data_IF_229271832508
#
_entry.id   IF_229271832508
#
_cell.length_a   1.000
_cell.length_b   1.000
_cell.length_c   1.000
_cell.angle_alpha   90.00
_cell.angle_beta   90.00
_cell.angle_gamma   90.00
#
_symmetry.space_group_name_H-M   'P 1'
#
loop_
_entity.id
_entity.type
_entity.pdbx_description
1 polymer ?
#
# COMPACT_ATOMS: atom_id res chain seq x y z
N UNK A 1 -10.71 -7.43 21.42
CA UNK A 1 -12.09 -7.13 20.55
C UNK A 1 -13.26 -6.95 20.56
N UNK A 2 -14.00 -8.25 21.23
CA UNK A 2 -15.63 -7.78 22.14
C UNK A 2 -15.29 -6.88 22.68
N UNK A 3 -14.42 -6.43 23.78
CA UNK A 3 -14.87 -5.61 24.52
C UNK A 3 -14.91 -3.98 24.17
N UNK A 4 -14.22 -3.64 22.27
CA UNK A 4 -14.23 -2.52 21.66
C UNK A 4 -15.68 -2.41 20.86
N UNK A 5 -16.93 -3.50 21.25
CA UNK A 5 -18.06 -3.24 20.69
C UNK A 5 -17.78 -3.58 19.34
N UNK A 6 -16.93 -4.55 18.92
CA UNK A 6 -17.13 -4.68 17.02
C UNK A 6 -17.33 -5.93 17.58
N UNK A 7 -18.83 -6.48 16.71
CA UNK A 7 -19.42 -7.88 16.59
C UNK A 7 -18.06 -8.68 15.50
N UNK A 8 -18.18 -9.85 16.46
CA UNK A 8 -17.83 -11.19 15.81
C UNK A 8 -18.86 -12.27 15.29
N UNK A 9 -18.54 -12.83 14.35
CA UNK A 9 -19.37 -13.58 13.32
C UNK A 9 -18.04 -15.08 13.75
N UNK A 10 -18.71 -16.34 13.90
CA UNK A 10 -17.86 -17.68 13.75
C UNK A 10 -18.46 -18.55 12.92
N UNK A 11 -17.73 -18.80 11.99
CA UNK A 11 -17.92 -19.66 11.27
C UNK A 11 -17.45 -20.96 11.53
N UNK A 12 -19.08 -21.96 11.54
CA UNK A 12 -19.00 -23.16 12.67
C UNK A 12 -19.16 -24.16 11.85
N UNK A 13 -19.55 -24.08 10.41
CA UNK A 13 -19.68 -25.18 9.33
C UNK A 13 -18.75 -25.11 7.89
N UNK A 14 -18.90 -25.57 7.51
CA UNK A 14 -18.50 -25.40 5.68
C UNK A 14 -18.85 -24.54 5.04
N UNK A 15 -20.15 -24.68 5.14
CA UNK A 15 -21.46 -23.44 4.34
C UNK A 15 -20.62 -21.88 5.14
N UNK A 16 -21.31 -21.66 6.14
CA UNK A 16 -20.82 -20.58 6.97
C UNK A 16 -19.30 -20.05 6.84
N UNK A 17 -17.88 -20.98 6.28
CA UNK A 17 -17.00 -20.39 6.25
C UNK A 17 -16.86 -19.79 4.83
N UNK A 18 -17.39 -20.89 3.65
CA UNK A 18 -17.42 -20.79 2.52
C UNK A 18 -18.10 -18.80 1.76
N UNK A 19 -19.25 -18.41 3.03
CA UNK A 19 -19.90 -17.64 2.72
C UNK A 19 -18.91 -15.88 3.47
N UNK A 20 -18.40 -16.25 4.62
CA UNK A 20 -17.31 -15.48 5.19
C UNK A 20 -16.50 -15.43 3.68
N UNK A 21 -15.68 -16.21 3.14
CA UNK A 21 -14.39 -16.17 2.43
C UNK A 21 -15.04 -15.32 0.44
N UNK A 22 -16.12 -15.63 0.70
CA UNK A 22 -17.14 -15.08 -0.49
C UNK A 22 -17.61 -13.40 -0.25
N UNK A 23 -17.66 -13.25 1.02
CA UNK A 23 -17.32 -11.49 1.30
C UNK A 23 -15.99 -11.22 1.59
N UNK A 24 -15.13 -12.16 1.98
CA UNK A 24 -13.63 -11.27 2.20
C UNK A 24 -13.40 -11.26 0.63
N UNK A 25 -13.53 -12.10 -0.74
CA UNK A 25 -13.46 -11.69 -1.97
C UNK A 25 -13.89 -10.56 -2.31
N UNK A 26 -15.33 -10.50 -2.13
CA UNK A 26 -15.80 -9.33 -2.33
C UNK A 26 -15.61 -7.84 -1.87
N UNK A 27 -14.21 -7.64 -1.46
CA UNK A 27 -14.00 -6.50 -0.45
C UNK A 27 -13.42 -5.00 -1.77
N UNK A 28 -12.55 -5.73 -2.20
CA UNK A 28 -12.27 -4.53 -3.38
C UNK A 28 -12.85 -4.34 -4.11
N UNK A 29 -14.08 -5.08 -4.97
CA UNK A 29 -14.76 -4.90 -5.71
C UNK A 29 -16.09 -3.92 -5.60
N UNK A 30 -15.96 -3.92 -4.05
CA UNK A 30 -16.89 -3.03 -3.73
C UNK A 30 -16.52 -1.73 -2.94
N UNK A 31 -15.10 -1.46 -2.49
CA UNK A 31 -14.89 -0.05 -2.81
C UNK A 31 -14.62 0.56 -4.35
N UNK A 32 -13.93 -0.65 -5.11
CA UNK A 32 -14.45 -0.15 -6.67
C UNK A 32 -15.46 0.18 -7.36
N UNK A 33 -16.87 -0.18 -6.68
CA UNK A 33 -18.15 -0.25 -7.05
C UNK A 33 -18.77 1.56 -6.35
N UNK A 34 -17.88 1.94 -5.57
CA UNK A 34 -18.38 3.11 -4.70
C UNK A 34 -17.50 4.63 -5.72
N UNK A 35 -16.04 4.24 -6.33
CA UNK A 35 -15.62 5.27 -7.18
C UNK A 35 -14.33 4.71 -7.58
N UNK A 36 -13.15 5.44 -7.90
CA UNK A 36 -11.97 5.21 -8.26
C UNK A 36 -11.26 5.42 -7.49
N UNK A 37 -10.18 4.53 -7.28
CA UNK A 37 -9.52 4.24 -6.08
C UNK A 37 -8.20 3.99 -6.01
N UNK A 38 -6.95 4.17 -5.41
CA UNK A 38 -5.61 3.87 -5.71
C UNK A 38 -5.45 2.74 -4.33
N UNK A 39 -5.01 1.63 -4.76
CA UNK A 39 -4.71 0.19 -4.22
C UNK A 39 -3.18 0.94 -3.80
N UNK A 40 -2.99 0.64 -2.14
CA UNK A 40 -2.10 0.22 -1.45
C UNK A 40 -1.84 -0.57 -0.99
N UNK A 41 -0.39 -1.46 -0.96
CA UNK A 41 0.19 -2.10 -0.01
C UNK A 41 1.37 -2.16 0.47
N UNK A 42 1.08 -1.81 1.98
CA UNK A 42 2.05 -1.67 2.94
C UNK A 42 2.40 -2.80 4.00
N UNK A 43 3.60 -2.82 4.39
CA UNK A 43 3.92 -3.57 5.62
C UNK A 43 4.22 -3.37 6.65
N UNK A 44 3.94 -3.37 7.69
CA UNK A 44 4.39 -2.78 9.13
C UNK A 44 4.90 -4.12 10.01
N UNK A 45 6.02 -3.80 10.92
CA UNK A 45 5.46 -4.99 11.74
C UNK A 45 4.52 -5.39 12.42
N UNK A 46 4.04 -6.66 12.65
CA UNK A 46 2.51 -7.43 13.49
C UNK A 46 2.59 -6.56 14.67
N UNK A 47 3.46 -6.13 15.37
CA UNK A 47 3.24 -5.56 16.60
C UNK A 47 2.57 -4.08 16.71
N UNK A 48 2.93 -3.43 15.04
CA UNK A 48 2.44 -1.73 14.75
C UNK A 48 1.58 -1.87 13.52
N UNK A 49 0.96 -2.86 13.46
CA UNK A 49 -0.04 -2.69 12.36
C UNK A 49 -1.46 -1.91 13.20
N UNK A 50 -1.87 -2.23 14.52
CA UNK A 50 -2.31 -1.35 15.30
C UNK A 50 -2.10 0.14 15.57
N UNK A 51 -1.06 0.60 15.55
CA UNK A 51 -0.82 1.91 15.52
C UNK A 51 -1.02 2.61 13.71
N UNK A 52 -0.45 2.15 13.25
CA UNK A 52 -0.47 2.30 11.52
C UNK A 52 -2.08 2.00 11.44
N UNK A 53 -2.92 1.20 11.28
CA UNK A 53 -4.22 1.93 11.26
C UNK A 53 -4.70 2.52 11.76
N UNK A 54 -4.47 2.99 13.13
CA UNK A 54 -5.13 4.14 13.86
C UNK A 54 -4.57 4.94 13.40
N UNK A 55 -3.51 5.84 12.56
CA UNK A 55 -2.66 6.75 11.93
C UNK A 55 -3.98 6.93 10.43
N UNK A 56 -3.90 5.59 10.04
CA UNK A 56 -4.69 5.88 8.90
C UNK A 56 -5.97 6.90 8.66
N UNK A 57 -6.59 5.92 9.97
CA UNK A 57 -8.24 6.84 10.36
C UNK A 57 -8.35 7.76 10.67
N UNK A 58 -6.91 8.40 11.37
CA UNK A 58 -6.94 9.72 11.63
C UNK A 58 -6.47 10.65 10.25
N UNK A 59 -5.69 10.20 9.81
CA UNK A 59 -5.51 10.68 8.29
C UNK A 59 -6.39 10.93 7.13
N UNK A 60 -7.86 9.90 7.29
CA UNK A 60 -8.78 10.14 6.65
C UNK A 60 -9.77 11.08 7.40
N UNK A 61 -9.54 10.96 8.56
CA UNK A 61 -10.64 11.96 9.37
C UNK A 61 -10.18 13.49 9.02
N UNK A 62 -8.68 13.79 8.82
CA UNK A 62 -8.04 14.93 9.19
C UNK A 62 -8.34 15.57 7.57
N UNK A 63 -8.09 14.69 6.64
CA UNK A 63 -8.29 14.91 4.96
C UNK A 63 -9.24 14.85 4.36
N UNK A 64 -10.48 14.19 4.91
CA UNK A 64 -11.76 13.55 4.42
C UNK A 64 -11.59 12.96 3.20
N UNK A 65 -10.25 12.32 3.14
CA UNK A 65 -10.02 11.34 1.90
C UNK A 65 -10.58 10.05 2.31
N UNK A 66 -11.15 9.41 2.02
CA UNK A 66 -11.11 8.30 2.34
C UNK A 66 -10.60 6.86 2.20
N UNK A 67 -10.09 6.29 3.60
CA UNK A 67 -9.12 5.36 2.75
C UNK A 67 -9.32 4.12 3.73
N UNK A 68 -9.99 3.48 2.86
CA UNK A 68 -10.17 2.15 3.73
C UNK A 68 -9.07 0.64 3.60
N UNK A 69 -9.00 0.61 4.89
CA UNK A 69 -8.17 -0.58 4.71
C UNK A 69 -8.59 -2.31 5.58
N UNK A 70 -8.00 -2.90 4.85
CA UNK A 70 -7.85 -4.69 5.07
C UNK A 70 -6.44 -5.08 4.90
N UNK A 71 -6.63 -6.59 5.04
CA UNK A 71 -4.98 -6.96 4.59
C UNK A 71 -5.05 -8.79 5.39
N UNK A 72 -3.69 -8.75 5.92
CA UNK A 72 -3.38 -9.97 6.53
C UNK A 72 -2.66 -9.73 7.63
N UNK A 73 -3.68 -9.68 9.01
CA UNK A 73 -2.93 -9.47 10.07
C UNK A 73 -2.00 -10.21 10.60
N UNK A 74 -2.45 -11.58 10.05
CA UNK A 74 -0.90 -12.24 10.91
C UNK A 74 0.14 -12.24 10.08
N UNK A 75 0.61 -11.61 8.88
CA UNK A 75 2.12 -10.69 8.46
C UNK A 75 2.06 -9.30 8.64
N UNK A 76 1.39 -8.73 9.33
CA UNK A 76 1.50 -7.02 9.06
C UNK A 76 1.01 -6.27 7.61
N UNK A 77 0.63 -7.18 6.52
CA UNK A 77 0.13 -6.25 5.73
C UNK A 77 -1.24 -5.81 5.75
N UNK A 78 -0.87 -4.36 5.12
CA UNK A 78 -1.97 -3.75 5.05
C UNK A 78 -2.44 -2.72 3.77
N UNK A 79 -3.29 -3.25 3.09
CA UNK A 79 -4.08 -2.72 1.56
C UNK A 79 -4.87 -1.96 2.71
N UNK A 80 -4.71 -0.93 1.79
CA UNK A 80 -5.44 0.32 1.48
C UNK A 80 -6.70 1.01 -0.07
N UNK A 81 -7.23 1.01 0.39
CA UNK A 81 -8.02 1.40 -1.03
C UNK A 81 -8.20 2.78 -0.89
N UNK A 82 -7.23 4.04 -1.25
CA UNK A 82 -7.65 4.99 -1.37
C UNK A 82 -8.59 5.65 -2.33
N UNK A 83 -10.06 6.44 -1.60
CA UNK A 83 -11.17 6.40 -2.60
C UNK A 83 -11.18 7.93 -3.31
N UNK A 84 -11.13 8.04 -4.36
CA UNK A 84 -11.23 9.29 -4.93
C UNK A 84 -12.35 10.05 -4.89
N UNK A 85 -13.44 9.47 -4.66
CA UNK A 85 -15.03 10.42 -4.70
C UNK A 85 -15.32 11.34 -5.91
N UNK A 86 -15.43 12.87 -5.08
CA UNK A 86 -15.67 13.51 -5.95
C UNK A 86 -14.81 14.83 -6.19
N UNK A 87 -13.57 14.49 -6.61
CA UNK A 87 -12.13 15.18 -6.94
C UNK A 87 -12.34 15.09 -7.79
N UNK A 88 -11.86 16.02 -8.48
CA UNK A 88 -11.90 16.40 -9.74
C UNK A 88 -9.78 15.81 -10.20
N UNK A 89 -9.63 15.53 -11.15
CA UNK A 89 -8.26 14.99 -11.41
C UNK A 89 -7.21 15.85 -10.45
N UNK A 90 -7.31 17.39 -10.80
CA UNK A 90 -5.55 17.69 -10.07
C UNK A 90 -5.86 17.91 -8.68
N UNK A 91 -6.98 17.79 -8.04
CA UNK A 91 -7.36 17.70 -6.37
C UNK A 91 -6.84 16.08 -6.16
N UNK A 92 -7.59 15.36 -7.02
CA UNK A 92 -7.06 14.01 -6.45
C UNK A 92 -5.66 13.77 -6.33
N UNK A 93 -4.88 14.36 -7.94
CA UNK A 93 -3.31 13.59 -8.05
C UNK A 93 -2.84 14.35 -6.58
N UNK A 94 -3.08 15.59 -6.54
CA UNK A 94 -2.17 16.17 -5.21
C UNK A 94 -2.59 15.67 -3.97
N UNK A 95 -3.95 15.94 -3.52
CA UNK A 95 -4.48 14.84 -2.36
C UNK A 95 -3.65 13.62 -2.50
N UNK A 96 -4.26 12.86 -3.08
CA UNK A 96 -3.49 11.41 -3.32
C UNK A 96 -1.75 11.80 -2.73
N UNK A 97 -0.86 12.21 -3.42
CA UNK A 97 0.22 11.98 -3.64
C UNK A 97 0.75 12.77 -1.86
N UNK A 98 0.07 13.85 -1.68
CA UNK A 98 0.26 14.50 -0.59
C UNK A 98 0.22 13.46 1.08
N UNK A 99 -0.78 12.70 0.57
CA UNK A 99 -1.73 11.58 2.09
C UNK A 99 -0.78 10.28 1.79
N UNK A 100 -0.25 10.24 0.36
CA UNK A 100 0.52 8.93 0.40
C UNK A 100 1.81 8.81 1.23
N UNK A 101 2.36 10.14 0.44
CA UNK A 101 3.91 10.47 1.49
C UNK A 101 4.00 10.24 3.05
N UNK A 102 2.39 10.77 3.28
CA UNK A 102 2.50 10.60 5.29
C UNK A 102 2.50 9.55 5.53
N UNK A 103 1.46 8.52 4.72
CA UNK A 103 1.29 7.10 5.00
C UNK A 103 2.46 6.32 4.81
N UNK A 104 2.94 6.21 4.13
CA UNK A 104 4.95 5.84 3.73
C UNK A 104 5.71 6.08 4.82
N UNK A 105 5.26 7.22 5.01
CA UNK A 105 7.04 7.66 6.00
C UNK A 105 6.16 7.20 7.51
N UNK A 106 5.30 7.15 7.59
CA UNK A 106 4.52 6.56 8.87
C UNK A 106 4.89 5.03 8.99
N UNK A 107 5.20 4.52 7.70
CA UNK A 107 4.97 3.09 7.87
C UNK A 107 6.43 2.79 8.30
N UNK A 108 7.02 3.69 7.86
CA UNK A 108 8.61 3.18 7.86
C UNK A 108 9.19 3.75 9.29
N UNK A 109 8.37 5.04 9.64
CA UNK A 109 8.90 5.12 11.20
C UNK A 109 8.53 4.10 12.17
N UNK A 110 7.87 3.51 11.97
CA UNK A 110 6.72 1.80 12.45
C UNK A 110 8.15 0.49 12.52
N UNK A 111 9.29 0.77 11.31
CA UNK A 111 9.81 -0.36 10.89
C UNK A 111 9.40 -0.82 9.50
N UNK A 112 8.59 -0.38 8.72
CA UNK A 112 7.73 -0.87 7.75
C UNK A 112 8.27 -0.68 6.48
N UNK A 113 7.99 -1.62 5.47
CA UNK A 113 8.46 -1.03 4.04
C UNK A 113 7.53 -0.70 3.00
N UNK A 114 7.77 -0.35 1.79
CA UNK A 114 7.16 0.25 1.20
C UNK A 114 5.65 -0.50 0.20
N UNK A 115 6.16 -2.16 0.07
CA UNK A 115 5.01 -3.28 -0.34
C UNK A 115 5.29 -4.73 0.28
N UNK A 116 4.14 -5.30 0.17
CA UNK A 116 4.38 -6.45 1.06
C UNK A 116 4.37 -7.54 -0.46
N UNK A 117 3.45 -7.45 -0.94
CA UNK A 117 3.33 -8.48 -2.26
C UNK A 117 2.76 -7.89 -3.82
N UNK A 118 2.24 -6.75 -3.51
CA UNK A 118 2.13 -6.12 -5.30
C UNK A 118 3.26 -5.88 -5.91
N UNK A 119 4.25 -5.16 -5.20
CA UNK A 119 5.51 -4.91 -5.64
C UNK A 119 5.64 -3.44 -6.17
N UNK A 120 6.67 -3.09 -6.82
CA UNK A 120 6.55 -1.51 -6.85
C UNK A 120 6.46 -0.49 -7.79
N UNK A 121 6.80 -1.30 -9.16
CA UNK A 121 6.06 -0.75 -10.16
C UNK A 121 6.96 0.95 -10.18
N UNK A 122 5.37 1.90 -10.73
CA UNK A 122 5.41 3.39 -11.64
C UNK A 122 5.40 3.43 -9.98
N UNK A 123 3.99 3.28 -9.64
CA UNK A 123 3.66 4.17 -8.39
C UNK A 123 4.07 4.37 -6.96
N UNK A 124 4.69 3.24 -6.66
CA UNK A 124 5.50 3.25 -5.73
C UNK A 124 6.73 3.77 -5.27
N UNK A 125 7.33 3.83 -6.66
CA UNK A 125 9.01 3.49 -6.93
C UNK A 125 9.16 5.14 -6.03
N UNK A 126 8.95 6.30 -6.41
CA UNK A 126 9.36 7.86 -5.48
C UNK A 126 9.70 7.19 -3.79
N UNK A 127 8.83 6.71 -3.33
CA UNK A 127 8.31 5.89 -2.00
C UNK A 127 9.56 5.13 -1.65
N UNK A 128 9.70 4.14 -2.39
CA UNK A 128 10.97 3.06 -2.53
C UNK A 128 12.13 3.46 -2.35
N UNK A 129 12.48 4.03 -3.45
CA UNK A 129 14.16 5.27 -3.71
C UNK A 129 13.70 5.99 -3.08
N UNK A 130 12.84 6.22 -1.90
CA UNK A 130 13.45 7.51 -1.02
C UNK A 130 13.55 6.65 0.13
N UNK A 131 13.27 5.72 1.09
CA UNK A 131 13.42 5.29 1.85
C UNK A 131 14.59 4.06 1.94
N UNK A 132 14.51 2.98 0.56
CA UNK A 132 15.94 1.89 0.01
C UNK A 132 16.76 2.50 0.50
N UNK A 133 17.82 1.54 1.36
CA UNK A 133 19.01 1.94 1.46
C UNK A 133 19.86 1.58 0.43
N UNK A 134 20.76 2.42 -0.27
CA UNK A 134 21.51 2.71 -1.48
C UNK A 134 21.97 1.38 -1.50
N UNK A 135 22.76 0.93 -0.94
CA UNK A 135 23.29 -0.60 -1.04
C UNK A 135 22.44 -1.56 -1.50
N UNK A 136 21.15 -1.71 -0.69
CA UNK A 136 19.85 -2.49 -1.28
C UNK A 136 19.55 -2.32 -2.78
N UNK A 137 19.76 -1.19 -2.88
CA UNK A 137 19.79 -0.70 -4.36
C UNK A 137 20.19 -1.24 -5.81
N UNK A 138 21.81 -0.78 -5.10
CA UNK A 138 22.53 -1.72 -6.04
C UNK A 138 22.65 -2.60 -6.65
N UNK A 139 22.73 -3.63 -5.23
CA UNK A 139 22.40 -4.96 -5.60
C UNK A 139 21.43 -5.25 -6.16
N UNK A 140 20.01 -4.96 -6.55
CA UNK A 140 18.91 -5.35 -7.18
C UNK A 140 19.31 -4.53 -8.39
N UNK A 141 19.98 -3.64 -8.75
CA UNK A 141 20.29 -3.28 -10.00
C UNK A 141 21.27 -3.97 -10.48
N UNK A 142 22.46 -4.68 -9.76
CA UNK A 142 23.02 -5.63 -10.74
C UNK A 142 22.59 -7.11 -10.80
N UNK A 143 21.63 -7.48 -9.83
CA UNK A 143 20.55 -8.61 -10.30
C UNK A 143 19.40 -8.01 -11.49
N UNK A 144 18.95 -7.05 -11.79
CA UNK A 144 18.68 -6.31 -13.03
C UNK A 144 19.59 -6.60 -14.18
N UNK A 145 20.57 -5.81 -14.10
CA UNK A 145 21.57 -6.09 -15.12
C UNK A 145 22.06 -7.43 -15.31
N UNK A 146 22.42 -8.39 -14.53
CA UNK A 146 22.70 -9.69 -15.21
C UNK A 146 21.90 -10.09 -15.63
N UNK A 147 19.99 -10.21 -15.33
CA UNK A 147 19.20 -10.82 -15.96
C UNK A 147 18.42 -10.12 -17.13
N UNK A 148 18.74 -8.71 -17.33
CA UNK A 148 18.95 -7.84 -18.45
C UNK A 148 19.09 -7.23 -18.88
N UNK A 149 20.66 -7.44 -19.70
CA UNK A 149 21.85 -6.57 -20.16
C UNK A 149 21.37 -5.41 -21.04
N UNK A 150 20.17 -5.80 -21.58
CA UNK A 150 19.99 -4.57 -23.28
C UNK A 150 19.02 -3.84 -22.61
N UNK A 151 18.75 -3.83 -20.92
CA UNK A 151 17.31 -2.87 -20.45
C UNK A 151 16.03 -3.25 -21.13
N UNK A 152 15.63 -4.37 -21.82
CA UNK A 152 14.43 -4.07 -22.68
C UNK A 152 13.13 -4.69 -21.61
N UNK A 153 13.89 -4.96 -20.70
CA UNK A 153 12.19 -5.84 -19.86
C UNK A 153 12.03 -4.77 -18.66
N UNK A 154 10.67 -4.36 -18.53
CA UNK A 154 10.14 -3.11 -17.73
C UNK A 154 11.22 -2.01 -17.36
N UNK A 155 11.77 -1.72 -18.33
CA UNK A 155 12.67 -0.24 -18.10
C UNK A 155 11.96 1.22 -17.60
N UNK A 156 12.89 1.46 -16.73
CA UNK A 156 12.30 2.75 -15.79
C UNK A 156 11.22 2.26 -15.06
N UNK A 157 10.49 1.38 -15.01
CA UNK A 157 9.93 1.41 -14.14
C UNK A 157 10.18 0.40 -12.50
N UNK A 158 11.18 0.20 -12.22
CA UNK A 158 11.63 -0.36 -10.87
C UNK A 158 12.84 0.53 -10.30
N UNK A 159 13.47 0.12 -9.80
CA UNK A 159 14.57 0.75 -8.90
C UNK A 159 15.74 0.71 -9.76
N UNK A 160 15.34 1.45 -11.04
CA UNK A 160 16.58 1.73 -11.49
C UNK A 160 17.80 2.95 -11.04
N UNK A 161 18.74 2.88 -10.70
CA UNK A 161 19.36 3.68 -10.27
C UNK A 161 20.22 4.22 -11.60
N UNK A 162 19.65 4.84 -12.50
CA UNK A 162 20.19 5.31 -13.70
C UNK A 162 20.82 6.87 -13.67
N UNK A 163 22.11 7.38 -13.45
CA UNK A 163 22.46 8.42 -14.05
C UNK A 163 21.65 9.55 -14.37
N UNK A 164 20.80 10.29 -14.62
CA UNK A 164 20.08 11.06 -14.44
C UNK A 164 19.09 11.46 -13.84
N UNK A 165 18.38 10.68 -12.88
CA UNK A 165 16.92 11.36 -12.24
C UNK A 165 17.14 11.08 -11.10
N UNK A 166 18.47 11.83 -10.60
CA UNK A 166 18.98 12.11 -9.30
C UNK A 166 18.15 13.73 -8.53
N UNK A 167 17.38 14.13 -9.63
CA UNK A 167 17.11 15.72 -9.76
C UNK A 167 15.75 16.03 -9.39
N UNK A 168 15.07 14.73 -9.37
CA UNK A 168 13.73 15.06 -9.71
C UNK A 168 12.95 14.38 -8.67
N UNK A 169 13.16 14.65 -7.33
CA UNK A 169 12.11 13.76 -6.23
C UNK A 169 11.67 15.27 -5.33
#
# INVERSE_FOLDING_TARGET
>A
AVDAGLGACVGSSAEQAADIWKVRGALVMAVEAVSEQEPVDIVVPIDQTAAFIHFINELDRETGMQMVSFGHAGDGNVHLCVVRGDRDEARWQKELHENMDRAYRKAYELGGVTSGEHGIGISKRRYFLRETHRENLRTMNRIKDALDPLHILNDKKSYILGGQDETTV
#
